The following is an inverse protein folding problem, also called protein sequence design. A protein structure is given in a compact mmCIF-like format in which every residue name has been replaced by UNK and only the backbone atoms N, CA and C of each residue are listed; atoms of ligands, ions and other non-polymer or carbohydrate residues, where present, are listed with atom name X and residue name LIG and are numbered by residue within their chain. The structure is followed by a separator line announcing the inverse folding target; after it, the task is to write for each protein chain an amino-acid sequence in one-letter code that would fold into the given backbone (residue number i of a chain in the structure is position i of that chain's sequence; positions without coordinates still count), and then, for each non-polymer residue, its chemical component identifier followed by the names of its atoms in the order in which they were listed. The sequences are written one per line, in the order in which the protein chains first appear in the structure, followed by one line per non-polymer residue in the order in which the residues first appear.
data_IF_611578024605
#
_entry.id   IF_611578024605
#
_cell.length_a   1.000
_cell.length_b   1.000
_cell.length_c   1.000
_cell.angle_alpha   90.00
_cell.angle_beta   90.00
_cell.angle_gamma   90.00
#
_symmetry.space_group_name_H-M   'P 1'
#
loop_
_entity.id
_entity.type
_entity.pdbx_description
1 polymer ?
#
# COMPACT_ATOMS: atom_id res chain seq x y z
N UNK A 1 15.28 9.47 22.13
CA UNK A 1 15.19 10.79 21.20
C UNK A 1 15.33 10.40 19.53
N UNK A 2 14.54 10.12 18.59
CA UNK A 2 14.78 10.59 17.13
C UNK A 2 15.66 11.64 17.46
N UNK A 3 16.30 11.98 15.95
CA UNK A 3 17.41 13.00 15.82
C UNK A 3 16.19 14.04 14.90
N UNK A 4 15.85 15.21 15.95
CA UNK A 4 14.84 16.37 14.94
C UNK A 4 15.61 16.58 13.69
N UNK A 5 15.47 16.05 12.72
CA UNK A 5 16.04 16.99 11.03
C UNK A 5 15.02 17.76 10.75
N UNK A 6 15.23 19.19 11.51
CA UNK A 6 14.62 20.08 10.45
C UNK A 6 14.72 20.27 9.07
N UNK A 7 14.33 19.52 8.59
CA UNK A 7 14.21 19.63 6.92
C UNK A 7 12.40 19.90 7.16
N UNK A 8 12.41 20.97 6.54
CA UNK A 8 10.96 21.61 5.87
C UNK A 8 10.90 21.00 4.47
N UNK A 9 10.93 20.64 4.10
CA UNK A 9 10.84 19.92 2.44
C UNK A 9 9.53 21.12 1.93
N UNK A 10 9.82 21.58 1.24
CA UNK A 10 8.70 22.70 0.47
C UNK A 10 7.52 21.78 0.00
N UNK A 11 6.07 21.97 0.42
CA UNK A 11 5.18 21.54 0.48
C UNK A 11 4.94 21.00 -0.91
N UNK A 12 5.44 21.70 -2.08
CA UNK A 12 5.69 21.62 -3.61
C UNK A 12 6.15 20.61 -3.99
N UNK A 13 7.30 20.03 -3.37
CA UNK A 13 8.51 19.45 -3.67
C UNK A 13 7.83 17.85 -3.39
N UNK A 14 7.44 17.59 -2.17
CA UNK A 14 6.25 16.73 -1.40
C UNK A 14 5.50 15.74 -2.20
N UNK A 15 4.52 17.24 -2.70
CA UNK A 15 3.12 16.81 -3.39
C UNK A 15 3.70 16.34 -4.88
N UNK A 16 4.75 17.20 -5.49
CA UNK A 16 5.49 16.51 -6.67
C UNK A 16 5.78 15.03 -6.55
N UNK A 17 6.43 14.96 -5.70
CA UNK A 17 7.23 13.05 -5.14
C UNK A 17 6.19 12.17 -5.21
N UNK A 18 5.16 12.85 -4.56
CA UNK A 18 3.83 12.04 -4.24
C UNK A 18 3.26 11.64 -5.46
N UNK A 19 3.30 12.68 -6.30
CA UNK A 19 2.38 12.47 -7.87
C UNK A 19 3.14 11.27 -8.53
N UNK A 20 4.74 11.89 -8.76
CA UNK A 20 5.43 10.71 -9.36
C UNK A 20 5.45 9.75 -9.42
N UNK A 21 6.33 9.48 -8.21
CA UNK A 21 5.94 7.80 -7.34
C UNK A 21 4.86 6.98 -8.50
N UNK A 22 3.71 7.00 -7.41
CA UNK A 22 2.70 6.50 -8.15
C UNK A 22 2.07 6.10 -9.81
N UNK A 23 2.99 6.88 -10.45
CA UNK A 23 2.85 6.66 -11.93
C UNK A 23 4.49 6.06 -11.85
N UNK A 24 5.26 6.04 -11.83
CA UNK A 24 6.49 5.57 -11.93
C UNK A 24 6.45 3.70 -12.23
N UNK A 25 6.05 4.15 -11.18
CA UNK A 25 6.24 2.69 -10.12
C UNK A 25 4.69 1.82 -10.81
N UNK A 26 3.81 1.55 -10.92
CA UNK A 26 2.66 1.14 -11.63
C UNK A 26 3.29 1.31 -13.20
N UNK A 27 3.44 2.35 -13.58
CA UNK A 27 4.08 2.00 -15.18
C UNK A 27 5.28 0.73 -15.66
N UNK A 28 6.23 0.96 -14.54
CA UNK A 28 7.39 0.20 -14.30
C UNK A 28 6.86 -1.45 -14.14
N UNK A 29 5.60 -1.35 -13.15
CA UNK A 29 4.90 -2.83 -12.77
C UNK A 29 4.47 -3.57 -14.19
N UNK A 30 3.39 -2.43 -14.98
CA UNK A 30 2.77 -3.24 -16.19
C UNK A 30 3.51 -3.65 -17.32
N UNK A 31 5.31 -2.23 -17.41
CA UNK A 31 6.13 -3.06 -18.57
C UNK A 31 6.54 -4.39 -18.02
N UNK A 32 6.15 -4.74 -16.46
CA UNK A 32 7.39 -6.26 -16.35
C UNK A 32 6.58 -7.57 -16.21
N UNK A 33 5.11 -6.89 -15.92
CA UNK A 33 4.36 -8.00 -15.45
C UNK A 33 3.63 -8.47 -16.94
N UNK A 34 3.58 -7.23 -18.07
CA UNK A 34 3.52 -7.50 -19.58
C UNK A 34 3.76 -8.33 -20.13
N UNK A 35 5.92 -8.34 -19.84
CA UNK A 35 6.33 -9.42 -20.06
C UNK A 35 6.49 -10.75 -19.80
N UNK A 36 6.17 -10.43 -18.26
CA UNK A 36 6.13 -11.69 -18.16
C UNK A 36 4.84 -12.97 -18.34
N UNK A 37 3.90 -11.82 -18.50
CA UNK A 37 2.22 -12.62 -19.02
C UNK A 37 2.11 -12.94 -20.27
N UNK A 38 3.08 -11.68 -21.64
CA UNK A 38 2.59 -12.33 -22.92
C UNK A 38 1.33 -11.75 -23.21
N UNK A 39 0.79 -13.22 -23.65
CA UNK A 39 -0.48 -12.38 -24.31
C UNK A 39 -1.84 -13.31 -23.55
N UNK A 40 -0.78 -13.34 -22.15
CA UNK A 40 -2.53 -13.20 -21.17
C UNK A 40 -2.72 -12.38 -20.22
N UNK A 41 -1.49 -11.48 -20.90
CA UNK A 41 -2.38 -9.69 -19.91
C UNK A 41 -3.11 -9.09 -20.54
N UNK A 42 -4.20 -8.78 -19.54
CA UNK A 42 -5.19 -8.24 -20.25
C UNK A 42 -5.95 -7.28 -18.87
N UNK A 43 -5.82 -5.80 -19.18
CA UNK A 43 -6.66 -4.94 -18.96
C UNK A 43 -7.73 -4.84 -18.50
N UNK A 44 -8.57 -4.98 -17.47
CA UNK A 44 -9.68 -4.70 -17.19
C UNK A 44 -9.92 -3.63 -16.63
N UNK A 45 -10.05 -2.13 -17.02
CA UNK A 45 -10.41 -1.12 -16.04
C UNK A 45 -11.26 -1.28 -15.10
N UNK A 46 -12.07 -1.66 -15.06
CA UNK A 46 -13.08 -2.02 -13.78
C UNK A 46 -12.57 -2.93 -12.73
N UNK A 47 -12.05 -3.63 -13.16
CA UNK A 47 -11.40 -4.67 -12.03
C UNK A 47 -10.10 -4.04 -11.25
N UNK A 48 -9.33 -3.28 -12.27
CA UNK A 48 -8.17 -2.53 -11.69
C UNK A 48 -8.59 -1.52 -10.54
N UNK A 49 -9.71 -0.61 -10.95
CA UNK A 49 -10.13 -0.01 -10.29
C UNK A 49 -10.76 -0.28 -9.03
N UNK A 50 -11.89 -1.51 -9.11
CA UNK A 50 -11.83 -2.35 -8.05
C UNK A 50 -10.74 -2.60 -6.84
N UNK A 51 -9.54 -3.34 -7.76
CA UNK A 51 -8.58 -3.26 -6.44
C UNK A 51 -8.05 -2.76 -6.05
N UNK A 52 -7.84 -1.28 -6.98
CA UNK A 52 -6.83 -0.02 -6.73
C UNK A 52 -7.60 0.60 -5.11
N UNK A 53 -9.65 0.98 -5.63
CA UNK A 53 -9.96 0.98 -4.15
C UNK A 53 -10.09 0.92 -3.54
N UNK A 54 -10.43 -0.96 -3.67
CA UNK A 54 -10.12 -1.25 -2.09
C UNK A 54 -9.02 -2.05 -1.17
N UNK A 55 -8.01 -1.75 -2.21
CA UNK A 55 -6.39 -1.50 -1.73
C UNK A 55 -6.53 -0.48 -0.62
N UNK A 56 -6.63 0.83 -1.47
CA UNK A 56 -6.30 1.84 -0.95
C UNK A 56 -7.58 1.99 0.87
N UNK A 57 -8.82 1.78 0.69
CA UNK A 57 -9.74 1.81 1.89
C UNK A 57 -8.75 0.76 2.75
N UNK A 58 -8.57 -0.15 2.37
CA UNK A 58 -8.22 -1.50 3.62
C UNK A 58 -7.06 -0.82 3.67
N UNK A 59 -5.87 -0.74 3.01
CA UNK A 59 -4.52 -0.19 3.74
C UNK A 59 -4.69 0.27 4.88
N UNK A 60 -5.17 1.53 4.41
CA UNK A 60 -5.66 2.57 5.23
C UNK A 60 -6.52 2.32 7.04
N UNK A 61 -7.26 1.83 6.57
CA UNK A 61 -8.21 0.97 7.84
C UNK A 61 -7.05 -0.09 9.06
N UNK A 62 -6.04 -1.07 7.64
CA UNK A 62 -5.60 -1.99 8.28
C UNK A 62 -4.41 -0.55 9.28
N UNK A 63 -3.68 0.05 8.79
CA UNK A 63 -2.72 1.05 9.29
C UNK A 63 -3.53 1.71 10.38
N UNK A 64 -4.54 2.62 10.75
CA UNK A 64 -4.70 2.96 11.95
C UNK A 64 -5.29 2.18 12.73
N UNK A 65 -5.63 0.86 12.66
CA UNK A 65 -6.03 -0.10 13.58
C UNK A 65 -4.70 -0.74 13.84
N UNK A 66 -4.02 -1.69 13.33
CA UNK A 66 -2.89 -2.41 13.22
C UNK A 66 -1.65 -1.81 14.18
N UNK A 67 -1.04 -0.37 13.96
CA UNK A 67 -0.09 0.01 14.23
C UNK A 67 -0.03 0.12 15.78
N UNK A 68 -1.59 1.07 16.31
CA UNK A 68 -1.92 0.97 17.40
C UNK A 68 -2.04 -0.04 18.49
N UNK A 69 -2.46 -1.06 18.11
CA UNK A 69 -2.66 -2.40 18.37
C UNK A 69 -1.17 -3.07 18.59
N UNK A 70 -0.15 -3.14 17.89
CA UNK A 70 0.75 -3.75 17.85
C UNK A 70 1.51 -2.95 19.21
N UNK A 71 1.14 -1.38 19.20
CA UNK A 71 1.83 -0.42 20.36
C UNK A 71 1.51 -0.89 21.52
N UNK A 72 0.24 -1.19 21.73
CA UNK A 72 -0.20 -2.20 22.90
C UNK A 72 -0.29 -3.51 23.43
N UNK A 73 0.68 -4.14 22.13
CA UNK A 73 0.98 -5.56 22.89
C UNK A 73 2.31 -5.46 23.01
N UNK A 74 3.52 -4.60 22.11
CA UNK A 74 4.73 -5.44 21.91
C UNK A 74 5.17 -3.53 22.99
N UNK A 75 4.61 -2.04 22.81
CA UNK A 75 5.02 -0.82 23.76
C UNK A 75 5.56 -0.22 22.80
N UNK A 76 5.85 -0.07 21.66
CA UNK A 76 6.33 0.78 20.32
C UNK A 76 5.22 0.51 19.23
N UNK A 77 5.32 1.74 18.04
CA UNK A 77 4.82 1.31 16.96
C UNK A 77 5.53 1.05 16.07
N UNK A 78 5.30 0.11 15.12
CA UNK A 78 5.65 -0.52 14.12
C UNK A 78 6.33 0.40 13.11
N UNK A 79 5.85 1.65 12.48
CA UNK A 79 6.14 2.96 11.66
C UNK A 79 5.62 4.20 12.40
N UNK A 80 5.91 5.01 11.53
CA UNK A 80 5.29 6.16 11.71
C UNK A 80 5.59 6.90 10.06
N UNK A 81 4.35 7.94 10.15
CA UNK A 81 4.36 8.66 8.47
C UNK A 81 4.84 9.69 8.79
N UNK A 82 6.00 10.38 7.99
CA UNK A 82 6.68 12.15 8.52
C UNK A 82 5.95 12.85 7.41
N UNK A 83 5.56 11.98 6.49
CA UNK A 83 5.04 13.09 5.18
C UNK A 83 3.41 13.20 5.37
N UNK A 84 2.83 14.08 5.63
CA UNK A 84 1.57 14.37 5.64
C UNK A 84 1.21 13.62 6.85
N UNK A 85 1.59 13.24 7.87
CA UNK A 85 0.95 12.04 8.85
C UNK A 85 -0.77 12.62 9.51
N UNK A 86 -1.90 11.83 9.28
CA UNK A 86 -2.93 11.48 9.97
C UNK A 86 -2.76 10.03 10.91
N UNK A 87 -3.85 10.48 11.67
CA UNK A 87 -4.34 9.63 12.54
C UNK A 87 -3.13 9.00 13.72
N UNK A 88 -2.20 10.03 14.63
CA UNK A 88 -1.43 9.98 15.11
C UNK A 88 0.09 9.33 13.92
N UNK A 89 0.31 9.98 13.38
CA UNK A 89 1.61 9.34 12.36
C UNK A 89 1.30 7.99 11.55
N UNK A 90 -0.27 7.41 12.33
CA UNK A 90 -0.76 6.01 11.87
C UNK A 90 -0.49 5.77 10.55
N UNK A 91 -1.26 6.85 9.51
CA UNK A 91 -1.56 6.99 8.40
C UNK A 91 -1.01 8.12 7.68
N UNK A 92 -0.96 8.23 6.52
CA UNK A 92 -0.36 9.92 5.64
C UNK A 92 -1.48 10.14 4.55
N UNK A 93 -2.01 11.20 4.76
CA UNK A 93 -3.07 11.78 3.53
C UNK A 93 -2.39 11.48 2.26
N UNK A 94 -0.97 10.95 2.18
CA UNK A 94 -0.57 10.27 0.75
C UNK A 94 -0.79 9.23 0.39
N UNK A 95 -1.21 8.83 0.93
CA UNK A 95 -1.79 7.12 1.22
C UNK A 95 -3.14 6.67 0.22
N UNK A 96 -3.86 8.25 0.05
CA UNK A 96 -4.43 8.07 -1.20
C UNK A 96 -4.06 7.77 -2.44
N UNK A 97 -3.02 8.49 -2.60
CA UNK A 97 -2.25 8.02 -4.04
C UNK A 97 -1.26 6.99 -4.31
N UNK A 98 -0.58 6.42 -3.05
CA UNK A 98 0.45 5.43 -2.69
C UNK A 98 -0.93 4.12 -2.36
N UNK A 99 -1.70 4.00 -1.85
CA UNK A 99 -1.97 2.78 -1.43
C UNK A 99 -3.10 2.28 -3.04
N UNK A 100 -3.73 3.17 -3.27
CA UNK A 100 -4.02 3.26 -4.82
C UNK A 100 -3.16 2.68 -6.09
N UNK A 101 -2.04 3.55 -6.24
CA UNK A 101 -0.95 3.17 -7.33
C UNK A 101 -0.59 1.77 -7.10
N UNK A 102 -0.48 1.34 -5.63
CA UNK A 102 -0.01 -0.01 -4.90
C UNK A 102 -1.13 -1.05 -5.57
N UNK A 103 -2.44 -0.78 -5.43
CA UNK A 103 -3.69 -1.64 -5.80
C UNK A 103 -3.11 -1.65 -7.46
N UNK A 104 -3.31 -1.03 -8.45
CA UNK A 104 -3.14 -0.90 -9.38
C UNK A 104 -1.76 -1.59 -9.83
N UNK A 105 -0.81 -1.53 -9.12
CA UNK A 105 0.55 -2.76 -9.22
C UNK A 105 0.23 -3.98 -8.80
N UNK A 106 -1.25 -4.44 -7.58
CA UNK A 106 -1.22 -5.71 -7.48
C UNK A 106 -1.95 -6.08 -8.41
N UNK A 107 -2.68 -5.46 -9.58
CA UNK A 107 -3.50 -5.58 -10.08
C UNK A 107 -2.75 -6.53 -11.55
N UNK A 108 -1.57 -5.78 -11.68
CA UNK A 108 -0.82 -6.35 -13.02
C UNK A 108 -0.22 -7.76 -12.41
N UNK A 109 0.30 -7.43 -10.62
CA UNK A 109 1.39 -8.58 -10.29
C UNK A 109 0.24 -9.69 -10.14
N UNK A 110 -1.35 -9.88 -9.69
CA UNK A 110 -1.98 -10.51 -9.77
C UNK A 110 -2.27 -11.48 -10.79
N UNK A 111 -2.34 -11.27 -11.88
CA UNK A 111 -2.34 -11.68 -13.24
C UNK A 111 -0.98 -12.55 -13.63
N UNK A 112 0.13 -12.22 -12.85
CA UNK A 112 1.48 -13.10 -13.22
C UNK A 112 1.25 -14.35 -12.11
N UNK A 113 1.16 -13.74 -10.86
CA UNK A 113 1.23 -15.10 -10.31
C UNK A 113 -0.10 -15.90 -10.75
N UNK A 114 -1.47 -15.32 -11.12
CA UNK A 114 -2.21 -16.73 -11.47
C UNK A 114 -1.86 -17.18 -12.60
N UNK A 115 -1.02 -16.78 -13.72
CA UNK A 115 -0.39 -17.75 -14.85
C UNK A 115 0.76 -18.44 -14.36
N UNK A 116 1.34 -18.54 -12.86
CA UNK A 116 2.18 -19.03 -12.53
C UNK A 116 1.92 -20.10 -11.26
N UNK A 117 1.37 -19.58 -10.97
CA UNK A 117 0.53 -20.32 -9.21
C UNK A 117 -0.65 -21.65 -9.62
N UNK A 118 -0.27 -22.61 -9.67
CA UNK A 118 -1.28 -23.80 -9.95
C UNK A 118 -3.13 -23.14 -9.27
N UNK A 119 -3.74 -23.81 -9.71
CA UNK A 119 -5.21 -23.00 -9.41
C UNK A 119 -5.25 -24.03 -8.35
N UNK A 120 -5.68 -23.84 -7.04
CA UNK A 120 -6.44 -24.91 -5.78
C UNK A 120 -6.52 -23.80 -4.75
N UNK A 121 -7.05 -24.48 -3.63
CA UNK A 121 -6.80 -23.91 -1.98
C UNK A 121 -6.42 -23.32 -1.57
N UNK A 122 -4.73 -23.67 -1.75
CA UNK A 122 -3.35 -22.93 -1.33
C UNK A 122 -3.39 -21.55 -2.39
N UNK A 123 -3.73 -20.94 -3.67
CA UNK A 123 -3.21 -20.41 -4.06
C UNK A 123 -4.07 -18.82 -3.66
N UNK A 124 -4.39 -18.75 -2.97
CA UNK A 124 -4.11 -17.35 -2.11
C UNK A 124 -3.50 -17.30 -1.30
N UNK A 125 -3.04 -18.23 -0.46
CA UNK A 125 -1.81 -18.82 0.56
C UNK A 125 -0.93 -17.93 -0.15
N UNK A 126 -0.36 -18.96 -0.92
CA UNK A 126 1.16 -18.45 -1.47
C UNK A 126 1.00 -17.23 -1.87
N UNK A 127 -0.07 -16.24 -2.91
CA UNK A 127 -0.23 -14.86 -3.23
C UNK A 127 0.03 -14.12 -2.27
N UNK A 128 -0.42 -14.02 -1.01
CA UNK A 128 -0.45 -13.81 0.14
C UNK A 128 0.84 -13.32 0.87
N UNK A 129 1.44 -14.59 0.41
CA UNK A 129 3.07 -14.84 1.09
C UNK A 129 3.77 -13.83 -0.08
N UNK A 130 3.52 -14.09 -0.94
CA UNK A 130 4.57 -13.57 -2.25
C UNK A 130 4.36 -12.02 -1.74
N UNK A 131 2.95 -11.18 -2.22
CA UNK A 131 2.99 -10.03 -1.83
C UNK A 131 3.05 -9.75 -0.55
N UNK A 132 3.22 -10.32 0.28
CA UNK A 132 3.28 -9.41 1.87
C UNK A 132 4.90 -9.54 1.80
N UNK A 133 5.45 -10.60 0.63
CA UNK A 133 7.44 -9.86 0.58
C UNK A 133 7.61 -8.82 0.06
N UNK A 134 6.42 -8.59 -0.87
CA UNK A 134 6.77 -7.78 -1.50
C UNK A 134 6.41 -6.48 -1.68
N UNK A 135 5.22 -6.42 -1.07
CA UNK A 135 5.00 -5.10 -0.23
C UNK A 135 6.12 -4.27 0.15
N UNK A 136 6.79 -4.70 1.50
CA UNK A 136 7.77 -4.22 2.52
C UNK A 136 9.39 -4.07 2.00
N UNK A 137 9.52 -5.65 1.40
CA UNK A 137 11.05 -5.56 1.18
C UNK A 137 11.02 -4.52 -0.57
N UNK A 138 10.33 -4.87 -1.25
CA UNK A 138 10.35 -4.02 -2.47
C UNK A 138 9.36 -3.19 -2.81
N UNK A 139 8.10 -2.72 -2.67
CA UNK A 139 7.41 -1.12 -2.50
C UNK A 139 7.73 -0.31 -1.60
N UNK A 140 7.99 -0.86 -0.22
CA UNK A 140 8.21 0.37 0.57
C UNK A 140 9.46 0.94 0.47
N UNK A 141 10.83 -0.39 0.68
CA UNK A 141 12.26 -0.09 0.34
C UNK A 141 12.17 1.19 -0.74
N UNK A 142 11.34 1.20 -2.08
CA UNK A 142 11.19 1.66 -3.46
C UNK A 142 10.35 3.20 -2.94
N UNK A 143 9.49 2.85 -2.03
CA UNK A 143 9.35 4.53 -1.73
C UNK A 143 9.74 4.85 -1.11
N UNK A 144 10.27 4.61 0.37
CA UNK A 144 11.00 5.37 1.27
C UNK A 144 12.24 5.75 0.58
N UNK A 145 13.03 4.84 -0.09
CA UNK A 145 14.38 5.64 -0.96
C UNK A 145 14.14 6.53 -2.34
N UNK A 146 12.60 6.97 -2.74
CA UNK A 146 12.60 7.61 -3.87
C UNK A 146 11.98 9.10 -3.30
N UNK A 147 11.30 8.96 -1.99
CA UNK A 147 10.98 10.26 -1.41
C UNK A 147 12.35 10.61 -0.22
N UNK A 148 13.35 9.84 0.71
CA UNK A 148 14.21 10.47 1.08
C UNK A 148 15.61 10.78 0.00
N UNK A 149 15.27 10.65 -1.36
CA UNK A 149 16.16 11.08 -2.35
C UNK A 149 16.15 12.43 -3.03
N UNK A 150 14.06 12.10 -2.88
CA UNK A 150 13.53 13.74 -3.38
C UNK A 150 13.36 14.52 -2.82
N UNK A 151 12.94 14.28 -1.47
CA UNK A 151 12.53 14.87 -0.52
C UNK A 151 13.08 15.22 0.51
N UNK A 152 14.27 14.82 1.25
CA UNK A 152 15.26 14.11 1.89
C UNK A 152 14.41 13.92 3.22
N UNK A 153 13.27 13.25 3.22
CA UNK A 153 12.21 12.54 4.39
C UNK A 153 12.17 11.46 4.27
N UNK A 154 11.81 10.31 5.28
CA UNK A 154 11.16 8.89 4.77
C UNK A 154 9.49 9.09 4.67
N UNK A 155 9.13 8.50 3.79
CA UNK A 155 7.66 8.65 3.98
C UNK A 155 6.95 8.18 5.01
N UNK A 156 7.58 6.69 5.28
CA UNK A 156 7.14 5.86 6.29
C UNK A 156 8.65 5.58 7.28
N UNK A 157 8.74 5.82 8.73
CA UNK A 157 9.84 6.14 9.31
C UNK A 157 9.64 4.28 10.10
N UNK A 158 9.89 2.98 9.75
CA UNK A 158 9.93 1.96 10.26
C UNK A 158 10.72 2.17 11.71
N UNK A 159 10.15 2.01 13.03
CA UNK A 159 10.91 1.86 14.14
C UNK A 159 11.68 0.97 14.68
N UNK A 160 11.40 -0.12 14.51
CA UNK A 160 12.51 -1.68 14.05
C UNK A 160 13.45 -1.36 13.17
N UNK A 161 14.79 -1.10 13.62
CA UNK A 161 15.80 -0.72 12.88
C UNK A 161 16.08 -1.68 11.92
N UNK A 162 15.61 -2.64 11.46
CA UNK A 162 16.06 -3.48 10.89
C UNK A 162 15.51 -3.33 9.05
N UNK A 163 16.46 -3.55 8.53
CA UNK A 163 16.43 -3.04 7.02
C UNK A 163 16.68 -1.33 6.71
N UNK A 164 17.24 -0.77 8.07
CA UNK A 164 17.42 0.90 7.36
C UNK A 164 16.72 1.52 8.08
N UNK A 165 15.59 1.22 8.52
CA UNK A 165 14.13 1.86 8.61
C UNK A 165 13.83 2.52 7.58
N UNK A 166 13.50 1.64 6.04
CA UNK A 166 13.33 1.62 5.33
C UNK A 166 11.80 0.74 4.75
N UNK A 167 11.99 -0.48 5.97
CA UNK A 167 11.02 -1.19 6.29
C UNK A 167 10.97 -2.01 7.25
N UNK A 168 10.27 -3.18 8.06
CA UNK A 168 10.63 -4.18 8.83
C UNK A 168 10.05 -5.35 8.89
N UNK A 169 11.48 -6.30 8.55
CA UNK A 169 11.02 -7.51 8.79
C UNK A 169 9.56 -8.62 9.89
N UNK A 170 9.32 -7.09 10.68
CA UNK A 170 8.28 -7.72 11.78
C UNK A 170 6.68 -6.93 10.88
N UNK A 171 6.74 -6.68 10.05
CA UNK A 171 5.84 -6.09 9.24
C UNK A 171 5.28 -7.85 8.17
N UNK A 172 6.16 -8.24 7.79
CA UNK A 172 5.66 -9.24 6.78
C UNK A 172 4.71 -10.17 7.37
N UNK A 173 4.81 -10.72 8.70
CA UNK A 173 3.80 -11.59 8.61
C UNK A 173 2.43 -10.64 8.81
N UNK A 174 2.37 -9.60 9.95
CA UNK A 174 0.80 -8.50 9.11
C UNK A 174 0.95 -8.35 7.81
N UNK A 175 1.28 -7.78 6.78
CA UNK A 175 1.31 -7.69 5.41
C UNK A 175 0.64 -9.11 4.77
N UNK A 176 1.37 -10.29 5.62
CA UNK A 176 0.51 -11.62 4.58
C UNK A 176 -0.68 -11.44 5.16
N UNK A 177 -1.02 -11.58 6.46
CA UNK A 177 -2.27 -11.66 7.12
C UNK A 177 -3.47 -10.69 6.06
N UNK A 178 -3.35 -9.44 6.16
CA UNK A 178 -4.16 -8.27 5.50
C UNK A 178 -4.23 -8.58 4.27
N UNK A 179 -3.28 -9.18 3.60
CA UNK A 179 -3.39 -9.41 1.81
C UNK A 179 -4.06 -10.56 1.84
N UNK A 180 -3.67 -11.44 2.63
CA UNK A 180 -4.39 -13.12 2.42
C UNK A 180 -6.21 -12.30 2.60
N UNK A 181 -6.63 -11.38 3.54
CA UNK A 181 -7.88 -11.31 4.05
C UNK A 181 -8.47 -10.76 2.74
N UNK A 182 -7.63 -9.48 1.93
CA UNK A 182 -8.08 -8.56 1.09
C UNK A 182 -8.20 -9.05 0.07
N UNK A 183 -7.27 -10.55 -0.51
CA UNK A 183 -7.13 -11.52 -1.49
C UNK A 183 -8.93 -12.11 -1.31
N UNK A 184 -9.56 -12.21 -0.54
CA UNK A 184 -10.66 -13.35 -0.26
C UNK A 184 -12.01 -12.14 -0.29
N UNK A 185 -11.80 -10.65 0.03
CA UNK A 185 -12.87 -9.73 -0.08
C UNK A 185 -12.87 -9.42 -1.52
N UNK A 186 -11.64 -9.10 -2.19
CA UNK A 186 -11.22 -9.06 -3.37
C UNK A 186 -12.19 -9.77 -4.56
N UNK A 187 -11.77 -11.35 -4.36
CA UNK A 187 -12.46 -12.39 -4.72
C UNK A 187 -13.94 -12.72 -4.93
N UNK A 188 -14.62 -11.98 -3.66
CA UNK A 188 -15.94 -12.06 -3.07
C UNK A 188 -16.43 -10.58 -3.91
N UNK A 189 -16.24 -9.94 -3.55
CA UNK A 189 -16.74 -8.64 -4.32
C UNK A 189 -16.56 -8.60 -6.22
N UNK A 190 -15.38 -9.31 -6.37
CA UNK A 190 -15.50 -9.46 -7.96
C UNK A 190 -16.63 -10.48 -8.49
N UNK A 191 -16.80 -11.34 -8.00
CA UNK A 191 -18.37 -12.17 -8.42
C UNK A 191 -19.21 -11.38 -7.81
N UNK A 192 -19.64 -10.92 -7.11
CA UNK A 192 -20.86 -10.37 -6.47
C UNK A 192 -21.70 -8.98 -7.03
N UNK A 193 -20.49 -7.82 -7.02
CA UNK A 193 -20.72 -7.02 -6.73
C UNK A 193 -19.90 -5.36 -7.61
N UNK A 194 -19.11 -6.46 -8.60
CA UNK A 194 -18.46 -5.56 -8.65
C UNK A 194 -18.86 -4.43 -10.27
N UNK A 195 -19.18 -3.40 -9.73
CA UNK A 195 -19.67 -2.31 -10.60
C UNK A 195 -19.24 -0.88 -9.67
N UNK A 196 -19.32 0.08 -11.16
CA UNK A 196 -18.90 1.30 -10.50
C UNK A 196 -19.07 2.29 -9.16
N UNK A 197 -20.51 2.08 -8.82
CA UNK A 197 -21.00 2.85 -7.76
C UNK A 197 -20.42 2.04 -6.37
N UNK A 198 -20.38 0.55 -6.22
CA UNK A 198 -19.07 0.23 -5.35
C UNK A 198 -18.16 0.89 -5.14
N UNK A 199 -17.08 1.02 -6.63
CA UNK A 199 -15.98 1.27 -6.68
C UNK A 199 -15.50 2.87 -5.92
N UNK A 200 -16.90 3.53 -6.62
CA UNK A 200 -16.87 4.91 -6.37
C UNK A 200 -17.35 4.91 -4.31
N UNK A 201 -18.52 3.79 -4.03
CA UNK A 201 -18.28 3.82 -2.55
C UNK A 201 -16.96 3.56 -1.83
N UNK A 202 -16.40 2.98 -2.23
CA UNK A 202 -14.98 2.17 -1.60
C UNK A 202 -13.94 3.23 -1.69
N UNK A 203 -13.66 4.21 -2.31
CA UNK A 203 -12.92 5.13 -2.89
C UNK A 203 -13.48 6.30 -2.07
N UNK A 204 -14.86 6.57 -1.77
CA UNK A 204 -14.82 7.77 -1.09
C UNK A 204 -15.12 7.24 -0.01
N UNK A 205 -15.78 6.34 0.76
CA UNK A 205 -15.48 5.91 2.46
C UNK A 205 -14.28 5.97 2.61
N UNK A 206 -13.00 5.57 1.92
CA UNK A 206 -11.42 5.94 1.84
C UNK A 206 -11.03 7.28 2.24
N UNK A 207 -11.70 8.30 1.08
CA UNK A 207 -11.41 10.07 1.60
C UNK A 207 -12.29 10.33 2.72
N UNK A 208 -13.38 9.84 3.37
CA UNK A 208 -14.01 10.36 4.42
C UNK A 208 -13.61 9.88 5.73
N UNK A 209 -12.94 8.45 5.80
CA UNK A 209 -12.11 8.14 6.70
C UNK A 209 -10.60 9.03 6.77
N UNK A 210 -9.93 9.35 5.80
CA UNK A 210 -8.58 10.47 5.79
C UNK A 210 -9.23 11.62 6.36
N UNK A 211 -10.49 12.04 5.77
CA UNK A 211 -10.77 13.30 5.90
C UNK A 211 -11.28 13.47 7.85
N UNK A 212 -11.40 12.32 8.44
CA UNK A 212 -11.54 12.61 10.16
C UNK A 212 -10.40 12.45 10.87
N UNK A 213 -9.27 11.57 9.98
CA UNK A 213 -8.18 12.65 10.58
C UNK A 213 -7.82 13.94 10.47
N UNK A 214 -8.34 14.87 10.05
CA UNK A 214 -8.19 15.89 9.91
C UNK A 214 -8.48 17.01 10.16
N UNK A 215 -9.63 16.54 11.23
CA UNK A 215 -10.32 17.03 12.03
C UNK A 215 -10.24 17.10 13.71
N UNK A 216 -8.76 16.22 14.05
CA UNK A 216 -8.66 16.16 15.64
C UNK A 216 -7.37 16.83 15.68
N UNK A 217 -7.52 18.28 16.09
CA UNK A 217 -6.38 18.79 16.59
C UNK A 217 -7.20 18.99 18.13
#
# INVERSE_FOLDING_TARGET
MLPEVNFHPQVWHVVGAALLFPVLFPGLSYWVNQRLCKSTFVVVPREMALLAALVFLLAILFEASLNPLYTRLFGAKLWVYRLFPLHDGNVSALALVAWTSYGVHLYFLNQTLDSRIAAGTRRNLIKAALIGLEAPLLWEVLGNGFFLLTVGEFYAYYLPGDVFHFTSLRVIPVYMLCIYSGLHVHGYLRRHAADWRLIAGLFAAGIAFLGVGLGID
#
